data_IF_719348498246
#
_entry.id   IF_719348498246
#
_cell.length_a   1.000
_cell.length_b   1.000
_cell.length_c   1.000
_cell.angle_alpha   90.00
_cell.angle_beta   90.00
_cell.angle_gamma   90.00
#
_symmetry.space_group_name_H-M   'P 1'
#
loop_
_entity.id
_entity.type
_entity.pdbx_description
1 polymer ?
#
# COMPACT_ATOMS: atom_id res chain seq x y z
N UNK A 1 8.06 7.72 -8.78
CA UNK A 1 7.55 6.31 -9.14
C UNK A 1 8.01 6.28 -10.53
N UNK A 2 8.52 5.55 -11.07
CA UNK A 2 8.81 4.89 -12.38
C UNK A 2 7.60 3.87 -13.17
N UNK A 3 7.12 4.75 -13.83
CA UNK A 3 6.04 3.93 -14.93
C UNK A 3 5.73 2.77 -14.92
N UNK A 4 4.96 2.22 -14.26
CA UNK A 4 4.76 0.42 -14.54
C UNK A 4 4.92 -0.33 -13.45
N UNK A 5 5.77 0.26 -12.44
CA UNK A 5 5.78 -0.39 -11.06
C UNK A 5 4.63 -0.25 -10.25
N UNK A 6 3.83 -1.47 -9.39
CA UNK A 6 3.19 -1.49 -9.22
C UNK A 6 3.49 -1.55 -7.65
N UNK A 7 3.88 -0.24 -6.49
CA UNK A 7 4.35 0.25 -5.39
C UNK A 7 5.47 0.35 -5.17
N UNK A 8 5.89 0.34 -4.04
CA UNK A 8 7.59 0.45 -3.69
C UNK A 8 7.52 1.70 -2.46
N UNK A 9 8.34 1.82 -2.52
CA UNK A 9 9.16 3.23 -1.56
C UNK A 9 9.30 4.32 -2.11
N UNK A 10 8.72 5.46 -1.83
CA UNK A 10 8.77 6.48 -3.01
C UNK A 10 9.05 8.05 -2.06
N UNK A 11 9.59 9.14 -2.89
CA UNK A 11 9.96 10.19 -2.15
C UNK A 11 8.63 11.14 -3.11
N UNK A 12 8.22 12.19 -2.43
CA UNK A 12 7.11 13.32 -3.50
C UNK A 12 7.32 14.53 -2.56
N UNK A 13 7.65 15.06 -3.33
CA UNK A 13 7.39 16.87 -3.04
C UNK A 13 5.57 17.30 -3.71
N UNK A 14 5.75 16.62 -4.42
CA UNK A 14 4.24 17.11 -5.42
C UNK A 14 3.67 15.85 -6.29
N UNK A 15 2.72 15.21 -5.53
CA UNK A 15 2.04 14.12 -7.13
C UNK A 15 0.95 15.52 -7.87
N UNK A 16 0.52 14.33 -9.00
CA UNK A 16 -0.07 15.63 -9.85
C UNK A 16 -1.43 15.45 -9.12
N UNK A 17 -1.66 17.05 -9.26
CA UNK A 17 -3.20 17.27 -8.55
C UNK A 17 -3.62 17.42 -7.14
N UNK A 18 -2.11 17.46 -6.80
CA UNK A 18 -2.16 18.19 -5.43
C UNK A 18 -1.96 19.58 -4.97
N UNK A 19 -3.14 20.41 -4.60
CA UNK A 19 -2.99 21.62 -4.57
C UNK A 19 -1.50 22.60 -3.58
N UNK A 20 -1.37 21.25 -2.81
CA UNK A 20 -0.30 21.88 -1.87
C UNK A 20 0.84 20.62 -1.83
N UNK A 21 2.08 21.14 -1.90
CA UNK A 21 3.30 20.64 -2.10
C UNK A 21 3.81 19.67 -0.03
N UNK A 22 3.49 18.76 -0.69
CA UNK A 22 3.45 17.76 0.76
C UNK A 22 5.28 16.94 0.70
N UNK A 23 5.71 17.82 2.21
CA UNK A 23 7.14 16.72 1.70
C UNK A 23 6.80 15.59 2.37
N UNK A 24 6.91 14.50 1.75
CA UNK A 24 6.82 13.06 2.29
C UNK A 24 7.51 11.41 1.48
N UNK A 25 7.58 10.96 2.44
CA UNK A 25 8.40 9.83 2.10
C UNK A 25 7.23 8.54 2.44
N UNK A 26 6.69 7.68 1.20
CA UNK A 26 5.89 6.23 1.93
C UNK A 26 6.30 5.25 1.24
N UNK A 27 5.82 4.31 2.03
CA UNK A 27 5.74 2.82 0.88
C UNK A 27 4.16 2.60 0.26
N UNK A 28 3.75 2.50 -0.73
CA UNK A 28 2.64 2.13 -1.36
C UNK A 28 2.67 0.53 -1.89
N UNK A 29 1.94 -0.01 -1.36
CA UNK A 29 1.46 -1.37 -2.14
C UNK A 29 -0.03 -1.80 -2.38
N UNK A 30 -0.68 -2.45 -3.03
CA UNK A 30 -1.76 -2.83 -3.16
C UNK A 30 -2.47 -4.14 -2.31
N UNK A 31 -3.09 -3.77 -1.97
CA UNK A 31 -4.19 -4.82 -0.77
C UNK A 31 -4.63 -5.92 -0.97
N UNK A 32 -5.64 -5.56 -2.49
CA UNK A 32 -6.46 -6.64 -3.18
C UNK A 32 -6.49 -6.36 -4.50
N UNK A 33 -6.48 -7.32 -5.27
CA UNK A 33 -6.82 -8.71 -4.84
C UNK A 33 -5.63 -9.61 -4.75
N UNK A 34 -5.93 -10.42 -4.05
CA UNK A 34 -4.27 -11.45 -3.58
C UNK A 34 -3.06 -11.39 -4.65
N UNK A 35 -3.77 -11.97 -5.53
CA UNK A 35 -3.16 -12.50 -6.80
C UNK A 35 -2.33 -11.03 -7.48
N UNK A 36 -3.07 -9.76 -7.26
CA UNK A 36 -2.09 -8.94 -7.89
C UNK A 36 -1.16 -8.20 -7.12
N UNK A 37 -0.86 -8.74 -6.22
CA UNK A 37 0.09 -8.11 -4.61
C UNK A 37 1.66 -8.45 -5.72
N UNK A 38 2.77 -7.35 -5.96
CA UNK A 38 3.76 -7.48 -5.82
C UNK A 38 4.77 -8.17 -4.72
N UNK A 39 4.91 -8.97 -4.57
CA UNK A 39 5.77 -9.29 -3.09
C UNK A 39 7.13 -8.75 -3.05
N UNK A 40 7.28 -8.91 -4.63
CA UNK A 40 8.77 -8.51 -4.57
C UNK A 40 9.25 -7.37 -3.94
N UNK A 41 8.25 -6.49 -4.02
CA UNK A 41 8.46 -4.64 -3.67
C UNK A 41 8.00 -4.97 -2.26
N UNK A 42 7.49 -5.64 -1.32
CA UNK A 42 7.26 -5.80 -0.10
C UNK A 42 8.75 -5.85 1.06
N UNK A 43 8.65 -4.98 1.51
CA UNK A 43 9.87 -4.82 2.84
C UNK A 43 10.53 -6.33 3.18
N UNK A 44 11.83 -6.25 3.15
CA UNK A 44 12.03 -8.04 4.32
C UNK A 44 12.63 -7.33 5.74
N UNK A 45 12.78 -6.48 5.71
CA UNK A 45 13.27 -5.75 7.52
C UNK A 45 11.82 -4.35 7.69
N UNK A 46 11.83 -4.84 8.90
CA UNK A 46 11.88 -5.33 10.18
C UNK A 46 11.38 -6.90 9.83
N UNK A 47 12.18 -7.97 10.12
CA UNK A 47 11.57 -8.84 10.03
C UNK A 47 9.97 -9.80 10.86
N UNK A 48 9.34 -9.78 10.14
CA UNK A 48 7.70 -9.85 10.47
C UNK A 48 6.62 -8.94 9.66
N UNK A 49 7.61 -7.88 9.21
CA UNK A 49 6.44 -6.90 8.35
C UNK A 49 5.33 -7.38 7.39
N UNK A 50 5.52 -8.48 6.90
CA UNK A 50 4.95 -9.00 5.94
C UNK A 50 3.70 -9.79 6.35
N UNK A 51 3.88 -10.33 7.61
CA UNK A 51 3.04 -11.37 8.27
C UNK A 51 2.06 -9.99 9.27
N UNK A 52 2.79 -8.93 9.30
CA UNK A 52 1.56 -8.23 10.32
C UNK A 52 1.13 -6.83 8.95
N UNK A 53 1.13 -7.25 7.99
CA UNK A 53 0.74 -6.22 6.50
C UNK A 53 -0.22 -7.00 5.84
N UNK A 54 -0.22 -8.71 6.29
CA UNK A 54 -0.87 -9.72 5.80
C UNK A 54 -2.59 -9.78 6.41
N UNK A 55 -2.13 -9.91 7.96
CA UNK A 55 -3.21 -9.07 8.58
C UNK A 55 -3.88 -8.51 8.92
N UNK A 56 -2.94 -7.37 8.88
CA UNK A 56 -3.77 -5.77 8.96
C UNK A 56 -4.78 -5.92 7.50
N UNK A 57 -4.32 -6.38 6.52
CA UNK A 57 -4.98 -6.38 5.02
C UNK A 57 -6.55 -6.87 5.22
N UNK A 58 -6.65 -8.74 5.58
CA UNK A 58 -7.48 -9.12 6.01
C UNK A 58 -8.60 -8.88 6.94
N UNK A 59 -7.77 -8.17 7.89
CA UNK A 59 -9.18 -6.75 8.98
C UNK A 59 -9.73 -6.13 8.21
N UNK A 60 -8.38 -5.61 7.31
CA UNK A 60 -9.37 -4.27 6.82
C UNK A 60 -10.59 -4.53 5.70
N UNK A 61 -10.20 -5.90 4.74
CA UNK A 61 -11.48 -5.83 3.73
C UNK A 61 -12.40 -6.75 4.69
N UNK A 62 -12.38 -7.32 5.60
CA UNK A 62 -13.80 -7.67 6.65
C UNK A 62 -14.35 -6.28 7.19
N UNK A 63 -13.75 -5.35 7.68
CA UNK A 63 -13.70 -4.25 8.52
C UNK A 63 -15.05 -3.57 6.76
N UNK A 64 -14.00 -3.47 5.93
CA UNK A 64 -14.64 -3.07 4.74
C UNK A 64 -15.96 -3.69 4.31
N UNK A 65 -15.96 -4.55 3.89
CA UNK A 65 -17.19 -5.39 3.84
C UNK A 65 -18.36 -5.42 4.71
N UNK A 66 -17.88 -5.09 5.82
CA UNK A 66 -19.46 -4.72 7.00
C UNK A 66 -19.71 -3.49 6.91
N UNK A 67 -18.96 -2.33 6.65
CA UNK A 67 -19.55 -1.02 6.19
C UNK A 67 -19.96 -1.13 5.03
N UNK A 68 -19.74 -1.62 3.71
CA UNK A 68 -20.83 -1.79 2.42
C UNK A 68 -21.55 -2.97 2.04
N UNK A 69 -22.10 -3.76 3.96
CA UNK A 69 -23.38 -4.27 4.03
C UNK A 69 -24.36 -3.17 3.98
N UNK A 70 -25.32 -3.16 2.90
CA UNK A 70 -26.38 -2.42 2.84
C UNK A 70 -27.66 -3.56 3.31
#
# INVERSE_FOLDING_TARGET
MTAGKRGGYGVSNHLFGEEIENWREFFVFFSYPVESRDSAMWPEQPKGWREVVERYCEANMKLASRILEV
#
